data_IF_544589697251
#
_entry.id   IF_544589697251
#
_cell.length_a   1.000
_cell.length_b   1.000
_cell.length_c   1.000
_cell.angle_alpha   90.00
_cell.angle_beta   90.00
_cell.angle_gamma   90.00
#
_symmetry.space_group_name_H-M   'P 1'
#
loop_
_entity.id
_entity.type
_entity.pdbx_description
1 polymer ?
2 water ?
#
# COMPACT_ATOMS: atom_id res chain seq x y z
N UNK A 5 43.33 8.11 -5.80
CA UNK A 5 41.84 8.19 -5.60
C UNK A 5 41.12 7.64 -6.83
N UNK A 6 40.07 6.86 -6.60
CA UNK A 6 39.24 6.36 -7.69
C UNK A 6 38.24 7.44 -8.15
N UNK A 7 37.91 7.41 -9.43
CA UNK A 7 36.87 8.26 -10.00
C UNK A 7 35.47 7.83 -9.47
N UNK A 8 34.58 8.79 -9.20
CA UNK A 8 33.23 8.43 -8.77
C UNK A 8 32.45 7.79 -9.91
N UNK A 9 31.45 6.96 -9.57
CA UNK A 9 30.46 6.56 -10.56
C UNK A 9 29.74 7.79 -11.13
N UNK A 10 29.14 7.65 -12.31
CA UNK A 10 28.40 8.76 -12.90
C UNK A 10 27.25 9.17 -11.99
N UNK A 11 26.64 8.18 -11.35
CA UNK A 11 25.55 8.43 -10.39
C UNK A 11 26.04 9.30 -9.23
N UNK A 12 27.13 8.89 -8.60
CA UNK A 12 27.63 9.67 -7.46
C UNK A 12 28.25 10.98 -7.87
N UNK A 13 28.81 11.05 -9.07
CA UNK A 13 29.35 12.29 -9.60
C UNK A 13 28.20 13.29 -9.78
N UNK A 14 27.06 12.80 -10.27
CA UNK A 14 25.93 13.70 -10.46
C UNK A 14 25.42 14.20 -9.14
N UNK A 15 25.32 13.30 -8.14
CA UNK A 15 24.89 13.68 -6.83
C UNK A 15 25.83 14.79 -6.25
N UNK A 16 27.14 14.53 -6.34
CA UNK A 16 28.19 15.45 -5.84
C UNK A 16 28.15 16.79 -6.55
N UNK A 17 27.65 16.79 -7.79
CA UNK A 17 27.68 18.04 -8.59
C UNK A 17 26.76 19.11 -7.99
N UNK A 18 25.86 18.71 -7.09
CA UNK A 18 24.94 19.62 -6.42
C UNK A 18 25.49 20.17 -5.12
N UNK A 19 26.73 19.79 -4.79
CA UNK A 19 27.39 20.33 -3.58
C UNK A 19 28.37 21.36 -4.14
N UNK A 20 28.17 22.65 -3.83
CA UNK A 20 28.86 23.69 -4.59
C UNK A 20 29.46 24.82 -3.77
N UNK A 21 29.05 24.96 -2.53
CA UNK A 21 29.29 26.21 -1.80
C UNK A 21 30.21 26.03 -0.60
N UNK A 22 31.19 25.13 -0.72
CA UNK A 22 32.09 24.84 0.41
C UNK A 22 31.24 24.56 1.69
N UNK A 23 30.31 23.61 1.55
CA UNK A 23 29.26 23.29 2.55
C UNK A 23 29.68 22.28 3.62
N UNK A 24 28.99 22.28 4.76
CA UNK A 24 29.09 21.21 5.76
C UNK A 24 28.01 20.17 5.41
N UNK A 25 28.47 18.99 5.03
CA UNK A 25 27.52 17.97 4.50
C UNK A 25 27.40 16.74 5.40
N UNK A 26 26.28 16.05 5.30
CA UNK A 26 26.15 14.71 5.87
C UNK A 26 25.65 13.74 4.82
N UNK A 27 26.42 12.68 4.59
CA UNK A 27 26.12 11.65 3.63
C UNK A 27 25.62 10.40 4.38
N UNK A 28 24.33 10.17 4.30
CA UNK A 28 23.67 9.12 5.06
C UNK A 28 23.73 7.80 4.32
N UNK A 29 24.24 6.75 4.96
CA UNK A 29 24.47 5.51 4.21
C UNK A 29 25.50 5.69 3.13
N UNK A 30 26.57 6.38 3.46
CA UNK A 30 27.58 6.74 2.46
C UNK A 30 28.21 5.52 1.80
N UNK A 31 28.38 5.58 0.49
CA UNK A 31 29.02 4.51 -0.23
C UNK A 31 30.54 4.64 -0.06
N UNK A 32 31.13 3.92 0.91
CA UNK A 32 32.57 4.00 1.19
C UNK A 32 33.14 5.41 1.49
N UNK A 33 32.26 6.37 1.80
CA UNK A 33 32.67 7.76 1.96
C UNK A 33 33.32 8.29 0.67
N UNK A 34 33.09 7.66 -0.48
CA UNK A 34 33.70 8.15 -1.72
C UNK A 34 33.27 9.59 -1.99
N UNK A 35 31.96 9.82 -1.88
CA UNK A 35 31.44 11.17 -2.17
C UNK A 35 31.96 12.24 -1.20
N UNK A 36 31.94 11.99 0.12
CA UNK A 36 32.54 12.95 1.07
C UNK A 36 33.98 13.20 0.78
N UNK A 37 34.75 12.18 0.43
CA UNK A 37 36.17 12.40 0.14
C UNK A 37 36.31 13.26 -1.09
N UNK A 38 35.55 12.96 -2.12
CA UNK A 38 35.62 13.70 -3.40
C UNK A 38 35.26 15.17 -3.16
N UNK A 39 34.25 15.44 -2.34
CA UNK A 39 33.75 16.78 -2.17
C UNK A 39 34.66 17.59 -1.25
N UNK A 40 35.26 16.94 -0.26
CA UNK A 40 36.21 17.66 0.59
C UNK A 40 37.47 17.98 -0.22
N UNK A 41 37.94 17.01 -0.98
CA UNK A 41 39.20 17.13 -1.73
C UNK A 41 39.12 18.25 -2.74
N UNK A 42 38.00 18.30 -3.43
CA UNK A 42 37.88 19.27 -4.49
C UNK A 42 37.37 20.62 -3.99
N UNK A 43 37.19 20.73 -2.67
CA UNK A 43 36.82 21.92 -1.89
C UNK A 43 35.39 22.36 -1.94
N UNK A 44 34.57 21.58 -2.62
CA UNK A 44 33.18 21.91 -2.67
C UNK A 44 32.52 21.65 -1.31
N UNK A 45 33.10 20.79 -0.44
CA UNK A 45 32.62 20.68 0.95
C UNK A 45 33.77 20.96 1.95
N UNK A 46 33.46 21.58 3.07
CA UNK A 46 34.47 21.92 4.07
C UNK A 46 34.55 20.92 5.21
N UNK A 47 33.50 20.10 5.36
CA UNK A 47 33.37 19.15 6.44
C UNK A 47 32.31 18.16 5.97
N UNK A 48 32.47 16.88 6.32
CA UNK A 48 31.44 15.87 6.08
C UNK A 48 31.28 14.91 7.24
N UNK A 49 30.05 14.51 7.50
CA UNK A 49 29.73 13.30 8.28
C UNK A 49 29.43 12.19 7.27
N UNK A 50 30.08 11.06 7.41
CA UNK A 50 29.71 9.87 6.65
C UNK A 50 28.99 8.91 7.58
N UNK A 51 27.68 8.75 7.41
CA UNK A 51 26.89 7.87 8.29
C UNK A 51 26.80 6.45 7.79
N UNK A 52 26.84 5.45 8.67
CA UNK A 52 26.67 4.07 8.29
C UNK A 52 25.88 3.40 9.38
N UNK A 53 25.08 2.38 9.04
CA UNK A 53 24.27 1.71 10.06
C UNK A 53 24.87 0.39 10.56
N UNK A 54 25.68 -0.30 9.78
CA UNK A 54 26.24 -1.60 10.18
C UNK A 54 27.77 -1.72 9.93
N UNK A 55 28.40 -2.78 10.46
CA UNK A 55 29.89 -2.91 10.47
C UNK A 55 30.72 -2.85 9.21
N UNK A 56 30.37 -3.66 8.22
CA UNK A 56 31.11 -3.75 6.97
C UNK A 56 31.25 -2.35 6.41
N UNK A 57 30.12 -1.70 6.09
CA UNK A 57 30.22 -0.33 5.53
C UNK A 57 30.80 0.73 6.48
N UNK A 58 30.62 0.62 7.77
CA UNK A 58 31.21 1.59 8.69
C UNK A 58 32.74 1.45 8.56
N UNK A 59 33.27 0.22 8.62
CA UNK A 59 34.72 0.02 8.47
C UNK A 59 35.32 0.40 7.15
N UNK A 60 34.62 0.11 6.06
CA UNK A 60 35.04 0.45 4.72
C UNK A 60 35.13 1.97 4.60
N UNK A 61 34.14 2.69 5.18
CA UNK A 61 34.16 4.16 5.09
C UNK A 61 35.28 4.76 5.93
N UNK A 62 35.48 4.23 7.15
CA UNK A 62 36.61 4.67 7.99
C UNK A 62 37.93 4.52 7.26
N UNK A 63 38.10 3.38 6.57
CA UNK A 63 39.38 3.10 5.88
C UNK A 63 39.58 3.99 4.69
N UNK A 64 38.52 4.31 3.96
CA UNK A 64 38.65 5.21 2.81
C UNK A 64 39.06 6.61 3.29
N UNK A 65 38.46 7.08 4.39
CA UNK A 65 38.72 8.42 4.92
C UNK A 65 40.20 8.48 5.35
N UNK A 66 40.67 7.43 6.03
CA UNK A 66 42.07 7.38 6.45
C UNK A 66 43.02 7.36 5.26
N UNK A 67 42.71 6.52 4.28
CA UNK A 67 43.47 6.40 3.05
C UNK A 67 43.56 7.71 2.25
N UNK A 68 42.56 8.57 2.41
CA UNK A 68 42.49 9.85 1.72
C UNK A 68 43.20 10.95 2.49
N UNK A 69 43.59 10.67 3.74
CA UNK A 69 44.19 11.68 4.59
C UNK A 69 43.21 12.75 5.01
N UNK A 70 41.93 12.36 5.10
CA UNK A 70 40.87 13.30 5.38
C UNK A 70 40.23 13.14 6.76
N UNK A 71 40.91 12.46 7.67
CA UNK A 71 40.31 12.27 8.99
C UNK A 71 39.99 13.57 9.73
N UNK A 72 40.70 14.67 9.43
CA UNK A 72 40.45 15.96 10.11
C UNK A 72 39.20 16.67 9.58
N UNK A 73 38.77 16.31 8.36
CA UNK A 73 37.60 16.98 7.74
C UNK A 73 36.34 16.12 7.64
N UNK A 74 36.47 14.81 7.91
CA UNK A 74 35.37 13.87 7.76
C UNK A 74 35.25 12.95 8.95
N UNK A 75 34.08 12.99 9.57
CA UNK A 75 33.76 12.14 10.68
C UNK A 75 32.94 10.99 10.14
N UNK A 76 33.40 9.78 10.40
CA UNK A 76 32.61 8.61 10.08
C UNK A 76 31.90 8.18 11.34
N UNK A 77 30.59 8.08 11.25
CA UNK A 77 29.78 7.76 12.40
C UNK A 77 28.79 6.61 12.15
N UNK A 78 28.66 5.72 13.14
CA UNK A 78 27.69 4.63 13.13
C UNK A 78 26.35 5.09 13.73
N UNK A 79 25.27 4.89 12.99
CA UNK A 79 23.95 5.27 13.43
C UNK A 79 22.91 4.96 12.36
N UNK A 80 21.67 4.83 12.82
CA UNK A 80 20.51 4.66 11.96
C UNK A 80 20.03 6.01 11.40
N UNK A 81 20.11 6.19 10.09
CA UNK A 81 19.54 7.39 9.50
C UNK A 81 20.18 8.69 9.96
N UNK A 82 19.37 9.66 10.34
CA UNK A 82 19.89 10.97 10.77
C UNK A 82 20.37 11.01 12.24
N UNK A 83 20.39 9.86 12.91
CA UNK A 83 20.93 9.70 14.30
C UNK A 83 22.43 10.09 14.32
N UNK A 84 23.06 10.13 13.16
CA UNK A 84 24.47 10.47 13.12
C UNK A 84 24.70 11.98 13.10
N UNK A 85 23.64 12.77 12.98
CA UNK A 85 23.73 14.21 12.93
C UNK A 85 23.40 14.81 14.29
N UNK A 86 24.13 15.85 14.67
CA UNK A 86 23.82 16.57 15.90
C UNK A 86 23.67 18.05 15.58
N UNK A 87 22.86 18.77 16.37
CA UNK A 87 22.65 20.21 16.18
C UNK A 87 23.96 20.98 16.05
N UNK A 88 24.93 20.67 16.92
CA UNK A 88 26.22 21.38 16.93
C UNK A 88 27.08 21.16 15.68
N UNK A 89 26.72 20.14 14.89
CA UNK A 89 27.42 19.90 13.63
C UNK A 89 27.16 20.97 12.58
N UNK A 90 26.08 21.75 12.72
CA UNK A 90 25.79 22.83 11.78
C UNK A 90 25.85 22.36 10.32
N UNK A 91 25.11 21.30 10.02
CA UNK A 91 25.09 20.73 8.66
C UNK A 91 24.23 21.58 7.70
N UNK A 92 24.76 21.89 6.53
CA UNK A 92 24.09 22.70 5.51
C UNK A 92 23.32 21.83 4.51
N UNK A 93 23.92 20.69 4.18
CA UNK A 93 23.43 19.82 3.10
C UNK A 93 23.39 18.37 3.58
N UNK A 94 22.29 17.65 3.31
CA UNK A 94 22.25 16.22 3.58
C UNK A 94 22.06 15.47 2.27
N UNK A 95 22.92 14.45 2.07
CA UNK A 95 22.84 13.55 0.90
C UNK A 95 22.29 12.23 1.37
N UNK A 96 21.26 11.70 0.69
CA UNK A 96 20.78 10.33 0.97
C UNK A 96 20.60 9.68 -0.40
N UNK A 97 21.49 8.74 -0.72
CA UNK A 97 21.55 8.09 -2.05
C UNK A 97 21.55 6.57 -1.89
N UNK A 98 21.12 5.88 -2.95
CA UNK A 98 21.29 4.43 -3.05
C UNK A 98 20.38 3.63 -2.15
N UNK A 99 19.19 4.18 -1.87
CA UNK A 99 18.21 3.50 -1.00
C UNK A 99 16.87 3.68 -1.64
N UNK A 100 15.90 2.86 -1.24
CA UNK A 100 14.55 3.06 -1.76
C UNK A 100 13.91 4.33 -1.25
N UNK A 101 13.03 4.89 -2.06
CA UNK A 101 12.26 6.12 -1.71
C UNK A 101 11.53 6.05 -0.40
N UNK A 102 10.89 4.91 -0.09
CA UNK A 102 10.16 4.75 1.17
C UNK A 102 11.12 4.85 2.36
N UNK A 103 12.28 4.20 2.25
CA UNK A 103 13.29 4.18 3.32
C UNK A 103 13.83 5.58 3.56
N UNK A 104 14.10 6.29 2.46
CA UNK A 104 14.57 7.67 2.54
C UNK A 104 13.53 8.55 3.19
N UNK A 105 12.27 8.37 2.80
CA UNK A 105 11.19 9.14 3.37
C UNK A 105 11.16 8.90 4.88
N UNK A 106 11.25 7.62 5.28
CA UNK A 106 11.22 7.21 6.71
C UNK A 106 12.36 7.89 7.46
N UNK A 107 13.54 7.90 6.84
CA UNK A 107 14.73 8.54 7.43
C UNK A 107 14.46 10.02 7.66
N UNK A 108 13.87 10.70 6.68
CA UNK A 108 13.53 12.12 6.79
C UNK A 108 12.46 12.43 7.83
N UNK A 109 11.45 11.57 7.93
CA UNK A 109 10.37 11.74 8.91
C UNK A 109 10.84 11.42 10.33
N UNK A 110 11.42 10.25 10.57
CA UNK A 110 11.95 9.91 11.91
C UNK A 110 13.03 10.89 12.33
N UNK A 111 13.81 11.39 11.38
CA UNK A 111 14.92 12.29 11.69
C UNK A 111 14.57 13.75 11.53
N UNK A 112 13.27 14.07 11.58
CA UNK A 112 12.80 15.42 11.29
C UNK A 112 13.49 16.55 12.09
N UNK A 113 13.79 16.26 13.36
CA UNK A 113 14.46 17.22 14.24
C UNK A 113 15.82 17.62 13.69
N UNK A 114 16.47 16.65 13.06
CA UNK A 114 17.81 16.85 12.55
C UNK A 114 17.87 17.71 11.31
N UNK A 115 16.69 18.06 10.77
CA UNK A 115 16.62 18.96 9.63
C UNK A 115 16.73 20.44 10.01
N UNK A 116 16.76 20.72 11.31
CA UNK A 116 16.97 22.09 11.83
C UNK A 116 18.23 22.72 11.24
N UNK A 117 18.07 23.86 10.57
CA UNK A 117 19.18 24.56 9.98
C UNK A 117 19.72 24.07 8.66
N UNK A 118 19.28 22.86 8.23
CA UNK A 118 19.68 22.31 6.92
C UNK A 118 19.01 23.07 5.77
N UNK A 119 19.78 23.43 4.74
CA UNK A 119 19.24 24.25 3.63
C UNK A 119 19.21 23.53 2.25
N UNK A 120 19.71 22.29 2.22
CA UNK A 120 19.75 21.56 0.95
C UNK A 120 19.67 20.08 1.23
N UNK A 121 18.80 19.36 0.49
CA UNK A 121 18.81 17.89 0.51
C UNK A 121 19.10 17.47 -0.92
N UNK A 122 19.97 16.48 -1.04
CA UNK A 122 20.24 15.87 -2.35
C UNK A 122 19.89 14.39 -2.22
N UNK A 123 18.80 13.96 -2.88
CA UNK A 123 18.27 12.61 -2.60
C UNK A 123 18.32 11.82 -3.90
N UNK A 124 18.72 10.55 -3.80
CA UNK A 124 18.80 9.71 -4.98
C UNK A 124 18.13 8.38 -4.63
N UNK A 125 16.81 8.30 -4.86
CA UNK A 125 16.09 7.05 -4.55
C UNK A 125 16.17 6.04 -5.69
N UNK A 126 16.31 4.78 -5.32
CA UNK A 126 16.45 3.67 -6.29
C UNK A 126 15.08 3.13 -6.71
N UNK A 127 14.02 3.53 -6.02
CA UNK A 127 12.63 3.09 -6.30
C UNK A 127 11.72 4.12 -5.68
N UNK A 128 10.51 4.23 -6.21
CA UNK A 128 9.48 5.07 -5.60
C UNK A 128 9.93 6.53 -5.30
N UNK A 129 10.54 7.14 -6.30
CA UNK A 129 10.96 8.56 -6.20
C UNK A 129 9.73 9.42 -5.82
N UNK A 130 8.56 9.09 -6.36
CA UNK A 130 7.37 9.87 -6.08
C UNK A 130 7.11 10.04 -4.58
N UNK A 131 7.52 9.08 -3.74
CA UNK A 131 7.32 9.15 -2.29
C UNK A 131 8.02 10.38 -1.74
N UNK A 132 9.18 10.70 -2.28
CA UNK A 132 9.93 11.85 -1.80
C UNK A 132 9.37 13.16 -2.35
N UNK A 133 8.74 13.14 -3.52
CA UNK A 133 8.08 14.34 -4.03
C UNK A 133 6.84 14.62 -3.23
N UNK A 134 6.14 13.56 -2.76
CA UNK A 134 5.01 13.75 -1.85
C UNK A 134 5.50 14.32 -0.54
N UNK A 135 6.60 13.77 -0.01
CA UNK A 135 7.18 14.31 1.22
C UNK A 135 7.48 15.79 1.03
N UNK A 136 8.03 16.17 -0.12
CA UNK A 136 8.39 17.56 -0.36
C UNK A 136 7.15 18.46 -0.26
N UNK A 137 6.03 18.02 -0.81
CA UNK A 137 4.80 18.76 -0.71
C UNK A 137 4.30 18.81 0.74
N UNK A 138 4.26 17.67 1.46
CA UNK A 138 3.76 17.63 2.86
C UNK A 138 4.59 18.45 3.80
N UNK A 139 5.88 18.59 3.51
CA UNK A 139 6.76 19.32 4.43
C UNK A 139 7.25 20.66 3.90
N UNK A 140 6.71 21.14 2.79
CA UNK A 140 7.13 22.40 2.19
C UNK A 140 8.63 22.54 1.95
N UNK A 141 9.19 21.53 1.28
CA UNK A 141 10.49 21.66 0.64
C UNK A 141 10.32 21.79 -0.87
N UNK A 142 10.84 22.85 -1.46
CA UNK A 142 10.82 22.99 -2.90
C UNK A 142 11.84 22.08 -3.58
N UNK A 143 11.46 21.46 -4.70
CA UNK A 143 12.43 20.84 -5.58
C UNK A 143 13.04 21.90 -6.51
N UNK A 144 14.38 22.07 -6.41
CA UNK A 144 15.05 23.09 -7.17
C UNK A 144 15.84 22.61 -8.35
N UNK A 145 16.23 21.32 -8.34
CA UNK A 145 16.94 20.72 -9.46
C UNK A 145 16.57 19.24 -9.43
N UNK A 146 16.61 18.66 -10.64
CA UNK A 146 16.57 17.18 -10.78
C UNK A 146 17.38 16.74 -11.95
N UNK A 147 17.78 15.48 -11.88
CA UNK A 147 18.49 14.86 -12.97
C UNK A 147 18.01 13.43 -13.13
N UNK A 148 18.16 12.94 -14.34
CA UNK A 148 17.87 11.52 -14.65
C UNK A 148 19.02 11.04 -15.48
N UNK A 149 19.55 9.86 -15.13
CA UNK A 149 20.69 9.35 -15.89
C UNK A 149 20.58 7.85 -15.99
N UNK A 150 21.34 7.28 -16.92
CA UNK A 150 21.39 5.82 -17.03
C UNK A 150 22.86 5.39 -16.80
N UNK A 151 23.07 4.45 -15.91
CA UNK A 151 24.40 3.89 -15.70
C UNK A 151 24.25 2.38 -15.49
N UNK A 152 25.10 1.60 -16.19
CA UNK A 152 25.01 0.11 -16.17
C UNK A 152 23.59 -0.41 -16.49
N UNK A 153 22.96 0.16 -17.52
CA UNK A 153 21.57 -0.14 -17.90
C UNK A 153 20.53 -0.02 -16.78
N UNK A 154 20.75 0.89 -15.82
CA UNK A 154 19.73 1.19 -14.82
C UNK A 154 19.48 2.69 -14.87
N UNK A 155 18.23 3.10 -14.73
CA UNK A 155 17.92 4.55 -14.74
C UNK A 155 17.84 5.07 -13.30
N UNK A 156 18.51 6.20 -13.00
CA UNK A 156 18.51 6.75 -11.67
C UNK A 156 18.02 8.19 -11.73
N UNK A 157 17.22 8.55 -10.76
CA UNK A 157 16.74 9.93 -10.58
C UNK A 157 17.38 10.55 -9.35
N UNK A 158 17.68 11.85 -9.48
CA UNK A 158 18.28 12.65 -8.37
C UNK A 158 17.40 13.88 -8.21
N UNK A 159 17.16 14.27 -6.98
CA UNK A 159 16.39 15.50 -6.76
C UNK A 159 17.09 16.33 -5.70
N UNK A 160 17.01 17.65 -5.86
CA UNK A 160 17.65 18.56 -4.89
C UNK A 160 16.56 19.42 -4.34
N UNK A 161 16.51 19.55 -3.03
CA UNK A 161 15.41 20.28 -2.38
C UNK A 161 15.95 21.37 -1.48
N UNK A 162 15.08 22.34 -1.15
CA UNK A 162 15.45 23.41 -0.20
C UNK A 162 14.17 23.75 0.59
N UNK A 163 14.30 24.22 1.85
CA UNK A 163 13.10 24.63 2.58
C UNK A 163 12.38 25.80 1.91
N UNK A 164 11.07 25.79 2.01
CA UNK A 164 10.24 26.85 1.48
C UNK A 164 9.32 27.36 2.60
N UNK A 165 9.28 28.68 2.80
CA UNK A 165 8.29 29.19 3.76
C UNK A 165 6.86 29.25 3.20
N UNK A 166 6.77 29.25 1.87
CA UNK A 166 5.51 29.26 1.13
C UNK A 166 5.06 27.80 0.92
N UNK A 167 3.72 27.55 0.87
CA UNK A 167 3.27 26.21 0.56
C UNK A 167 3.94 25.71 -0.73
N UNK A 168 4.36 24.45 -0.68
CA UNK A 168 4.73 23.71 -1.90
C UNK A 168 3.52 22.88 -2.30
N UNK A 169 3.13 23.09 -3.55
CA UNK A 169 1.93 22.39 -4.10
C UNK A 169 2.24 21.88 -5.49
N UNK A 170 2.29 20.54 -5.64
CA UNK A 170 2.63 19.98 -6.95
C UNK A 170 1.38 19.55 -7.69
N UNK A 171 1.52 19.30 -8.99
CA UNK A 171 0.47 18.53 -9.67
C UNK A 171 0.81 17.03 -9.52
N UNK A 172 -0.13 16.16 -9.85
CA UNK A 172 0.16 14.73 -9.74
C UNK A 172 1.25 14.33 -10.74
N UNK A 173 1.29 15.00 -11.89
CA UNK A 173 2.34 14.73 -12.86
C UNK A 173 3.70 15.13 -12.29
N UNK A 174 3.77 16.28 -11.63
CA UNK A 174 5.04 16.70 -11.02
C UNK A 174 5.49 15.70 -9.95
N UNK A 175 4.57 15.20 -9.13
CA UNK A 175 4.94 14.17 -8.14
C UNK A 175 5.46 12.87 -8.81
N UNK A 176 4.76 12.41 -9.85
CA UNK A 176 5.09 11.11 -10.45
C UNK A 176 6.34 11.18 -11.27
N UNK A 177 6.58 12.29 -11.98
CA UNK A 177 7.63 12.42 -12.97
C UNK A 177 8.80 13.33 -12.59
N UNK A 178 8.50 14.29 -11.72
CA UNK A 178 9.50 15.29 -11.33
C UNK A 178 9.19 16.60 -12.01
N UNK A 179 9.06 17.69 -11.23
CA UNK A 179 8.76 18.96 -11.88
C UNK A 179 9.85 19.49 -12.82
N UNK A 180 11.12 19.25 -12.50
CA UNK A 180 12.21 19.67 -13.36
C UNK A 180 12.36 18.71 -14.51
N UNK A 181 12.24 17.40 -14.22
CA UNK A 181 12.42 16.40 -15.24
C UNK A 181 11.36 16.51 -16.32
N UNK A 182 10.15 16.85 -15.92
CA UNK A 182 9.14 16.90 -16.97
C UNK A 182 9.21 18.17 -17.86
N UNK A 183 9.82 19.24 -17.35
CA UNK A 183 10.14 20.40 -18.20
C UNK A 183 11.28 20.10 -19.20
N UNK A 184 12.29 19.40 -18.72
CA UNK A 184 13.47 19.06 -19.49
C UNK A 184 13.16 18.06 -20.62
N UNK A 185 12.33 17.05 -20.30
CA UNK A 185 12.01 16.00 -21.28
C UNK A 185 13.27 15.45 -21.98
N UNK A 186 14.28 15.02 -21.23
CA UNK A 186 15.47 14.46 -21.86
C UNK A 186 15.18 13.13 -22.57
N UNK A 187 16.11 12.66 -23.41
CA UNK A 187 15.89 11.43 -24.15
C UNK A 187 15.77 10.26 -23.17
N UNK A 188 16.52 10.30 -22.06
CA UNK A 188 16.43 9.23 -21.06
C UNK A 188 15.06 9.25 -20.37
N UNK A 189 14.60 10.43 -20.01
CA UNK A 189 13.27 10.58 -19.45
C UNK A 189 12.21 9.99 -20.37
N UNK A 190 12.20 10.39 -21.64
CA UNK A 190 11.18 9.94 -22.56
C UNK A 190 11.27 8.42 -22.77
N UNK A 191 12.49 7.89 -22.88
CA UNK A 191 12.62 6.44 -23.14
C UNK A 191 12.19 5.63 -21.92
N UNK A 192 12.57 6.09 -20.72
CA UNK A 192 12.17 5.41 -19.47
C UNK A 192 10.65 5.30 -19.37
N UNK A 193 9.96 6.42 -19.56
CA UNK A 193 8.51 6.40 -19.33
C UNK A 193 7.71 5.72 -20.45
N UNK A 194 8.19 5.79 -21.68
CA UNK A 194 7.55 5.02 -22.74
C UNK A 194 7.74 3.51 -22.49
N UNK A 195 8.92 3.13 -21.98
CA UNK A 195 9.19 1.72 -21.61
C UNK A 195 8.24 1.23 -20.56
N UNK A 196 8.08 2.03 -19.49
CA UNK A 196 7.19 1.59 -18.42
C UNK A 196 5.75 1.50 -18.88
N UNK A 197 5.28 2.48 -19.65
CA UNK A 197 3.91 2.51 -20.16
C UNK A 197 3.65 1.31 -21.09
N UNK A 198 4.65 0.91 -21.85
CA UNK A 198 4.45 -0.26 -22.72
C UNK A 198 4.26 -1.48 -21.85
N UNK A 199 5.06 -1.63 -20.78
CA UNK A 199 4.83 -2.73 -19.86
C UNK A 199 3.44 -2.69 -19.22
N UNK A 200 3.00 -1.53 -18.73
CA UNK A 200 1.68 -1.44 -18.14
C UNK A 200 0.55 -1.83 -19.11
N UNK A 201 0.64 -1.41 -20.38
CA UNK A 201 -0.37 -1.77 -21.40
C UNK A 201 -0.31 -3.26 -21.61
N UNK A 202 0.89 -3.81 -21.63
CA UNK A 202 0.99 -5.26 -21.82
C UNK A 202 0.35 -6.03 -20.66
N UNK A 203 0.51 -5.52 -19.43
CA UNK A 203 -0.04 -6.19 -18.27
C UNK A 203 -1.56 -6.15 -18.38
N UNK A 204 -2.12 -4.99 -18.74
CA UNK A 204 -3.58 -4.95 -18.90
C UNK A 204 -4.08 -6.01 -19.84
N UNK A 205 -3.42 -6.15 -20.98
CA UNK A 205 -3.85 -7.15 -21.97
C UNK A 205 -3.77 -8.56 -21.37
N UNK A 206 -2.69 -8.87 -20.66
CA UNK A 206 -2.49 -10.19 -20.05
C UNK A 206 -3.61 -10.48 -19.05
N UNK A 207 -3.98 -9.50 -18.23
CA UNK A 207 -5.01 -9.76 -17.25
C UNK A 207 -6.39 -9.91 -17.90
N UNK A 208 -6.65 -9.04 -18.88
CA UNK A 208 -7.96 -8.90 -19.51
C UNK A 208 -8.29 -10.14 -20.28
N UNK A 209 -7.25 -10.83 -20.75
CA UNK A 209 -7.47 -12.04 -21.54
C UNK A 209 -7.42 -13.33 -20.72
N UNK A 210 -7.40 -13.22 -19.41
CA UNK A 210 -7.52 -14.40 -18.52
C UNK A 210 -8.83 -14.31 -17.74
N UNK A 211 -9.95 -14.24 -18.46
CA UNK A 211 -11.28 -14.13 -17.87
C UNK A 211 -11.57 -15.41 -17.06
N UNK A 212 -12.26 -15.26 -15.90
CA UNK A 212 -12.82 -14.01 -15.41
C UNK A 212 -11.77 -13.19 -14.67
N UNK A 213 -11.93 -11.88 -14.73
CA UNK A 213 -11.04 -11.00 -13.99
C UNK A 213 -11.61 -10.75 -12.59
N UNK A 214 -10.82 -11.05 -11.55
CA UNK A 214 -11.18 -10.79 -10.15
C UNK A 214 -11.42 -9.30 -9.88
N UNK A 215 -12.13 -8.99 -8.79
CA UNK A 215 -12.30 -7.58 -8.43
C UNK A 215 -10.92 -6.94 -8.14
N UNK A 216 -10.02 -7.69 -7.51
CA UNK A 216 -8.62 -7.24 -7.26
C UNK A 216 -7.91 -6.85 -8.56
N UNK A 217 -8.03 -7.69 -9.58
CA UNK A 217 -7.41 -7.37 -10.87
C UNK A 217 -8.11 -6.30 -11.70
N UNK A 218 -9.41 -6.11 -11.46
CA UNK A 218 -10.08 -4.99 -12.13
C UNK A 218 -9.56 -3.64 -11.61
N UNK A 219 -9.29 -3.60 -10.31
CA UNK A 219 -8.75 -2.42 -9.65
C UNK A 219 -7.31 -2.20 -10.14
N UNK A 220 -6.58 -3.31 -10.30
CA UNK A 220 -5.20 -3.22 -10.81
C UNK A 220 -5.20 -2.61 -12.22
N UNK A 221 -6.16 -3.01 -13.07
CA UNK A 221 -6.31 -2.49 -14.41
C UNK A 221 -6.61 -0.99 -14.40
N UNK A 222 -7.57 -0.57 -13.57
CA UNK A 222 -7.84 0.85 -13.38
C UNK A 222 -6.57 1.62 -12.99
N UNK A 223 -5.80 1.09 -12.04
CA UNK A 223 -4.55 1.73 -11.64
C UNK A 223 -3.57 1.84 -12.83
N UNK A 224 -3.40 0.75 -13.57
CA UNK A 224 -2.52 0.76 -14.73
C UNK A 224 -3.00 1.75 -15.81
N UNK A 225 -4.32 1.80 -16.05
CA UNK A 225 -4.86 2.80 -17.00
C UNK A 225 -4.50 4.23 -16.60
N UNK A 226 -4.57 4.50 -15.30
CA UNK A 226 -4.28 5.83 -14.74
C UNK A 226 -2.81 6.17 -14.98
N UNK A 227 -1.93 5.21 -14.71
CA UNK A 227 -0.53 5.44 -14.94
C UNK A 227 -0.19 5.65 -16.40
N UNK A 228 -0.78 4.85 -17.29
CA UNK A 228 -0.55 5.03 -18.72
C UNK A 228 -1.04 6.43 -19.17
N UNK A 229 -2.21 6.84 -18.70
CA UNK A 229 -2.77 8.15 -19.04
C UNK A 229 -1.84 9.29 -18.56
N UNK A 230 -1.24 9.11 -17.38
CA UNK A 230 -0.27 10.12 -16.92
C UNK A 230 0.94 10.22 -17.86
N UNK A 231 1.48 9.09 -18.30
CA UNK A 231 2.59 9.13 -19.20
C UNK A 231 2.20 9.76 -20.52
N UNK A 232 1.01 9.42 -21.04
CA UNK A 232 0.57 9.97 -22.34
C UNK A 232 0.42 11.47 -22.23
N UNK A 233 -0.05 11.94 -21.09
CA UNK A 233 -0.22 13.37 -20.85
C UNK A 233 1.12 14.10 -20.79
N UNK A 234 2.14 13.49 -20.18
CA UNK A 234 3.43 14.19 -20.12
C UNK A 234 4.25 14.10 -21.38
N UNK A 235 4.13 13.00 -22.12
CA UNK A 235 4.87 12.86 -23.36
C UNK A 235 4.15 13.54 -24.54
N UNK A 236 2.90 13.97 -24.30
CA UNK A 236 1.96 14.42 -25.36
C UNK A 236 1.90 13.47 -26.56
N UNK A 237 1.94 12.16 -26.29
CA UNK A 237 1.90 11.15 -27.34
C UNK A 237 1.04 9.97 -26.89
N UNK A 238 0.10 9.59 -27.75
CA UNK A 238 -0.61 8.32 -27.62
C UNK A 238 -2.03 8.42 -27.12
N UNK B 7 -37.35 -14.44 -3.06
CA UNK B 7 -36.14 -15.18 -2.62
C UNK B 7 -34.89 -14.30 -2.52
N UNK B 8 -34.03 -14.59 -1.54
CA UNK B 8 -32.75 -13.88 -1.49
C UNK B 8 -31.78 -14.40 -2.56
N UNK B 9 -30.85 -13.55 -2.96
CA UNK B 9 -29.68 -14.02 -3.71
C UNK B 9 -28.95 -15.16 -3.01
N UNK B 10 -28.20 -15.95 -3.75
CA UNK B 10 -27.48 -17.03 -3.09
C UNK B 10 -26.48 -16.48 -2.06
N UNK B 11 -25.84 -15.37 -2.41
CA UNK B 11 -24.91 -14.72 -1.51
C UNK B 11 -25.56 -14.30 -0.18
N UNK B 12 -26.64 -13.53 -0.27
CA UNK B 12 -27.34 -13.07 0.94
C UNK B 12 -28.00 -14.25 1.64
N UNK B 13 -28.42 -15.29 0.93
CA UNK B 13 -28.98 -16.47 1.62
C UNK B 13 -27.90 -17.15 2.49
N UNK B 14 -26.66 -17.22 1.99
CA UNK B 14 -25.60 -17.83 2.71
C UNK B 14 -25.24 -16.99 3.93
N UNK B 15 -25.19 -15.65 3.75
CA UNK B 15 -24.94 -14.78 4.88
C UNK B 15 -26.05 -15.04 5.92
N UNK B 16 -27.32 -15.06 5.47
CA UNK B 16 -28.42 -15.23 6.44
C UNK B 16 -28.40 -16.57 7.14
N UNK B 17 -27.80 -17.59 6.51
CA UNK B 17 -27.82 -18.94 7.09
C UNK B 17 -27.05 -19.03 8.41
N UNK B 18 -26.23 -18.03 8.71
CA UNK B 18 -25.45 -18.01 9.91
C UNK B 18 -26.14 -17.26 11.03
N UNK B 19 -27.36 -16.80 10.80
CA UNK B 19 -28.20 -16.17 11.86
C UNK B 19 -29.14 -17.34 12.29
N UNK B 20 -29.09 -17.71 13.58
CA UNK B 20 -29.83 -18.95 14.00
C UNK B 20 -30.67 -18.70 15.25
N UNK B 21 -30.17 -18.02 16.23
CA UNK B 21 -30.70 -18.15 17.62
C UNK B 21 -31.72 -17.05 18.00
N UNK B 22 -32.70 -16.80 17.13
CA UNK B 22 -33.69 -15.73 17.37
C UNK B 22 -33.02 -14.42 17.82
N UNK B 23 -32.04 -14.03 17.03
CA UNK B 23 -31.06 -13.04 17.41
C UNK B 23 -31.55 -11.63 17.14
N UNK B 24 -31.01 -10.74 17.94
CA UNK B 24 -31.17 -9.32 17.64
C UNK B 24 -30.01 -8.87 16.72
N UNK B 25 -30.34 -8.46 15.50
CA UNK B 25 -29.29 -8.27 14.46
C UNK B 25 -29.25 -6.82 14.04
N UNK B 26 -28.06 -6.44 13.50
CA UNK B 26 -27.94 -5.15 12.84
C UNK B 26 -27.26 -5.44 11.50
N UNK B 27 -27.97 -5.10 10.41
CA UNK B 27 -27.48 -5.27 9.02
C UNK B 27 -27.04 -3.89 8.49
N UNK B 28 -25.73 -3.75 8.43
CA UNK B 28 -25.08 -2.45 8.11
C UNK B 28 -24.94 -2.32 6.60
N UNK B 29 -25.55 -1.27 6.05
CA UNK B 29 -25.60 -1.14 4.57
C UNK B 29 -26.53 -2.19 4.00
N UNK B 30 -27.67 -2.37 4.63
CA UNK B 30 -28.59 -3.46 4.27
C UNK B 30 -29.10 -3.26 2.83
N UNK B 31 -29.14 -4.33 2.07
CA UNK B 31 -29.67 -4.30 0.69
C UNK B 31 -31.22 -4.36 0.73
N UNK B 32 -31.85 -3.21 0.75
CA UNK B 32 -33.30 -3.05 0.82
C UNK B 32 -33.95 -3.74 2.03
N UNK B 33 -33.18 -4.05 3.07
CA UNK B 33 -33.69 -4.81 4.22
C UNK B 33 -34.22 -6.18 3.81
N UNK B 34 -33.79 -6.72 2.67
CA UNK B 34 -34.24 -8.08 2.29
C UNK B 34 -33.82 -9.11 3.31
N UNK B 35 -32.54 -9.10 3.68
CA UNK B 35 -32.04 -10.09 4.64
C UNK B 35 -32.74 -9.95 6.03
N UNK B 36 -32.88 -8.75 6.59
CA UNK B 36 -33.66 -8.59 7.82
C UNK B 36 -35.08 -9.11 7.69
N UNK B 37 -35.74 -8.83 6.58
CA UNK B 37 -37.12 -9.30 6.44
C UNK B 37 -37.13 -10.83 6.40
N UNK B 38 -36.19 -11.44 5.68
CA UNK B 38 -36.12 -12.90 5.58
C UNK B 38 -35.89 -13.54 6.95
N UNK B 39 -34.97 -12.99 7.74
CA UNK B 39 -34.58 -13.62 9.01
C UNK B 39 -35.62 -13.34 10.08
N UNK B 40 -36.29 -12.19 10.01
CA UNK B 40 -37.42 -11.97 10.93
C UNK B 40 -38.58 -12.93 10.61
N UNK B 41 -38.88 -13.12 9.32
CA UNK B 41 -40.08 -13.96 8.96
C UNK B 41 -39.84 -15.39 9.36
N UNK B 42 -38.60 -15.86 9.28
CA UNK B 42 -38.34 -17.25 9.68
C UNK B 42 -37.93 -17.44 11.17
N UNK B 43 -37.95 -16.35 11.93
CA UNK B 43 -37.66 -16.27 13.37
C UNK B 43 -36.20 -16.56 13.78
N UNK B 44 -35.31 -16.59 12.76
CA UNK B 44 -33.89 -16.69 13.09
C UNK B 44 -33.39 -15.40 13.66
N UNK B 45 -34.08 -14.29 13.30
CA UNK B 45 -33.95 -13.04 14.03
C UNK B 45 -35.22 -12.63 14.74
N UNK B 46 -35.08 -12.03 15.92
CA UNK B 46 -36.21 -11.46 16.67
C UNK B 46 -36.43 -9.99 16.45
N UNK B 47 -35.35 -9.29 16.03
CA UNK B 47 -35.34 -7.83 15.86
C UNK B 47 -34.18 -7.55 14.94
N UNK B 48 -34.34 -6.53 14.12
CA UNK B 48 -33.20 -6.08 13.25
C UNK B 48 -33.19 -4.58 13.15
N UNK B 49 -31.97 -4.03 13.16
CA UNK B 49 -31.71 -2.67 12.65
C UNK B 49 -31.21 -2.88 11.24
N UNK B 50 -31.79 -2.12 10.31
CA UNK B 50 -31.22 -2.05 8.93
C UNK B 50 -30.59 -0.66 8.81
N UNK B 51 -29.25 -0.63 8.74
CA UNK B 51 -28.54 0.67 8.73
C UNK B 51 -28.24 1.06 7.29
N UNK B 52 -28.42 2.37 7.06
CA UNK B 52 -28.13 2.93 5.73
C UNK B 52 -27.42 4.25 5.94
N UNK B 53 -26.36 4.49 5.19
CA UNK B 53 -25.56 5.70 5.37
C UNK B 53 -26.18 6.93 4.64
N UNK B 54 -26.93 6.69 3.58
CA UNK B 54 -27.46 7.83 2.81
C UNK B 54 -28.91 7.69 2.43
N UNK B 55 -29.55 8.83 2.17
CA UNK B 55 -30.80 8.86 1.46
C UNK B 55 -30.73 8.10 0.17
N UNK B 56 -31.85 7.48 -0.22
CA UNK B 56 -31.90 6.57 -1.33
C UNK B 56 -32.15 5.17 -0.75
N UNK B 57 -31.07 4.47 -0.38
CA UNK B 57 -31.26 3.17 0.23
C UNK B 57 -31.93 3.29 1.57
N UNK B 58 -31.85 4.41 2.27
CA UNK B 58 -32.57 4.57 3.57
C UNK B 58 -34.07 4.36 3.35
N UNK B 59 -34.69 5.18 2.51
CA UNK B 59 -36.12 5.08 2.30
C UNK B 59 -36.52 3.83 1.54
N UNK B 60 -35.67 3.33 0.61
CA UNK B 60 -36.00 2.09 -0.08
C UNK B 60 -36.13 0.91 0.89
N UNK B 61 -35.23 0.87 1.88
CA UNK B 61 -35.31 -0.20 2.89
C UNK B 61 -36.60 0.01 3.71
N UNK B 62 -36.91 1.26 4.09
CA UNK B 62 -38.18 1.47 4.82
C UNK B 62 -39.38 0.99 4.03
N UNK B 63 -39.40 1.22 2.72
CA UNK B 63 -40.52 0.82 1.88
C UNK B 63 -40.67 -0.68 1.89
N UNK B 64 -39.55 -1.41 1.83
CA UNK B 64 -39.59 -2.85 1.86
C UNK B 64 -40.10 -3.37 3.20
N UNK B 65 -39.62 -2.79 4.30
CA UNK B 65 -40.11 -3.23 5.62
C UNK B 65 -41.62 -3.00 5.74
N UNK B 66 -42.14 -1.88 5.25
CA UNK B 66 -43.59 -1.65 5.33
C UNK B 66 -44.34 -2.64 4.44
N UNK B 67 -43.79 -2.91 3.26
CA UNK B 67 -44.37 -3.84 2.27
C UNK B 67 -44.47 -5.26 2.80
N UNK B 68 -43.53 -5.61 3.69
CA UNK B 68 -43.46 -6.93 4.33
C UNK B 68 -44.26 -7.02 5.63
N UNK B 69 -44.77 -5.90 6.10
CA UNK B 69 -45.50 -5.82 7.39
C UNK B 69 -44.69 -6.02 8.64
N UNK B 70 -43.41 -5.62 8.58
CA UNK B 70 -42.47 -5.93 9.65
C UNK B 70 -41.95 -4.73 10.37
N UNK B 71 -42.70 -3.63 10.33
CA UNK B 71 -42.27 -2.44 11.05
C UNK B 71 -42.06 -2.61 12.53
N UNK B 72 -42.79 -3.56 13.16
CA UNK B 72 -42.67 -3.71 14.61
C UNK B 72 -41.36 -4.40 14.98
N UNK B 73 -40.76 -5.08 14.01
CA UNK B 73 -39.54 -5.86 14.31
C UNK B 73 -38.30 -5.37 13.63
N UNK B 74 -38.42 -4.43 12.70
CA UNK B 74 -37.27 -3.95 11.95
C UNK B 74 -37.23 -2.43 11.97
N UNK B 75 -36.15 -1.88 12.54
CA UNK B 75 -35.96 -0.45 12.59
C UNK B 75 -34.94 -0.06 11.51
N UNK B 76 -35.36 0.71 10.53
CA UNK B 76 -34.43 1.21 9.50
C UNK B 76 -33.87 2.55 9.96
N UNK B 77 -32.54 2.66 10.04
CA UNK B 77 -31.91 3.88 10.59
C UNK B 77 -30.83 4.41 9.67
N UNK B 78 -30.70 5.75 9.63
CA UNK B 78 -29.66 6.39 8.81
C UNK B 78 -28.51 6.74 9.69
N UNK B 79 -27.33 6.29 9.31
CA UNK B 79 -26.09 6.59 10.07
C UNK B 79 -24.92 5.91 9.44
N UNK B 80 -23.74 6.40 9.81
CA UNK B 80 -22.53 5.88 9.25
C UNK B 80 -22.05 4.64 10.00
N UNK B 81 -21.96 3.50 9.31
CA UNK B 81 -21.38 2.30 9.92
C UNK B 81 -22.20 1.90 11.13
N UNK B 82 -21.48 1.70 12.23
CA UNK B 82 -22.16 1.17 13.43
C UNK B 82 -22.82 2.29 14.24
N UNK B 83 -22.80 3.55 13.77
CA UNK B 83 -23.46 4.60 14.51
C UNK B 83 -24.96 4.39 14.70
N UNK B 84 -25.55 3.52 13.88
CA UNK B 84 -26.96 3.21 13.98
C UNK B 84 -27.25 2.29 15.19
N UNK B 85 -26.25 1.72 15.81
CA UNK B 85 -26.48 0.82 16.95
C UNK B 85 -26.36 1.64 18.22
N UNK B 86 -27.29 1.41 19.17
CA UNK B 86 -27.15 1.94 20.52
C UNK B 86 -26.97 0.81 21.49
N UNK B 87 -26.32 1.09 22.63
CA UNK B 87 -26.09 0.04 23.62
C UNK B 87 -27.43 -0.57 24.05
N UNK B 88 -28.47 0.24 24.21
CA UNK B 88 -29.77 -0.24 24.65
C UNK B 88 -30.49 -1.16 23.66
N UNK B 89 -30.04 -1.18 22.39
CA UNK B 89 -30.64 -2.11 21.44
C UNK B 89 -30.23 -3.57 21.67
N UNK B 90 -29.19 -3.77 22.49
CA UNK B 90 -28.73 -5.12 22.88
C UNK B 90 -28.58 -6.05 21.68
N UNK B 91 -27.81 -5.55 20.70
CA UNK B 91 -27.57 -6.34 19.53
C UNK B 91 -26.67 -7.53 19.79
N UNK B 92 -27.07 -8.68 19.22
CA UNK B 92 -26.33 -9.90 19.28
C UNK B 92 -25.37 -10.15 18.13
N UNK B 93 -25.81 -9.76 16.95
CA UNK B 93 -25.13 -10.16 15.71
C UNK B 93 -25.11 -8.98 14.76
N UNK B 94 -23.92 -8.67 14.21
CA UNK B 94 -23.81 -7.66 13.17
C UNK B 94 -23.44 -8.29 11.86
N UNK B 95 -24.22 -7.94 10.83
CA UNK B 95 -23.96 -8.39 9.43
C UNK B 95 -23.43 -7.17 8.67
N UNK B 96 -22.32 -7.38 7.98
CA UNK B 96 -21.77 -6.35 7.08
C UNK B 96 -21.39 -7.04 5.77
N UNK B 97 -22.17 -6.74 4.73
CA UNK B 97 -22.00 -7.39 3.43
C UNK B 97 -21.99 -6.41 2.31
N UNK B 98 -21.45 -6.90 1.20
CA UNK B 98 -21.50 -6.11 -0.04
C UNK B 98 -20.63 -4.89 -0.07
N UNK B 99 -19.50 -4.95 0.63
CA UNK B 99 -18.56 -3.80 0.75
C UNK B 99 -17.16 -4.33 0.67
N UNK B 100 -16.20 -3.45 0.33
CA UNK B 100 -14.82 -3.89 0.35
C UNK B 100 -14.34 -4.19 1.77
N UNK B 101 -13.36 -5.07 1.88
CA UNK B 101 -12.78 -5.49 3.17
C UNK B 101 -12.20 -4.30 3.93
N UNK B 102 -11.54 -3.34 3.26
CA UNK B 102 -10.99 -2.16 3.93
C UNK B 102 -12.09 -1.33 4.59
N UNK B 103 -13.20 -1.16 3.86
CA UNK B 103 -14.31 -0.33 4.39
C UNK B 103 -14.99 -1.07 5.57
N UNK B 104 -15.14 -2.38 5.43
CA UNK B 104 -15.74 -3.14 6.57
C UNK B 104 -14.84 -2.99 7.79
N UNK B 105 -13.53 -3.15 7.59
CA UNK B 105 -12.57 -2.97 8.69
C UNK B 105 -12.67 -1.56 9.35
N UNK B 106 -12.75 -0.51 8.53
CA UNK B 106 -12.93 0.84 8.99
C UNK B 106 -14.20 0.98 9.84
N UNK B 107 -15.29 0.36 9.40
CA UNK B 107 -16.53 0.40 10.14
C UNK B 107 -16.37 -0.26 11.53
N UNK B 108 -15.72 -1.43 11.55
CA UNK B 108 -15.50 -2.13 12.86
C UNK B 108 -14.59 -1.36 13.77
N UNK B 109 -13.58 -0.71 13.21
CA UNK B 109 -12.61 0.07 14.02
C UNK B 109 -13.23 1.37 14.51
N UNK B 110 -13.87 2.17 13.63
CA UNK B 110 -14.51 3.42 14.05
C UNK B 110 -15.63 3.15 15.04
N UNK B 111 -16.30 2.01 14.82
CA UNK B 111 -17.46 1.66 15.64
C UNK B 111 -17.13 0.65 16.74
N UNK B 112 -15.87 0.55 17.18
CA UNK B 112 -15.51 -0.47 18.17
C UNK B 112 -16.35 -0.47 19.44
N UNK B 113 -16.75 0.69 19.92
CA UNK B 113 -17.53 0.76 21.17
C UNK B 113 -18.86 0.06 20.99
N UNK B 114 -19.37 0.00 19.76
CA UNK B 114 -20.66 -0.67 19.53
C UNK B 114 -20.57 -2.19 19.50
N UNK B 115 -19.39 -2.75 19.56
CA UNK B 115 -19.20 -4.19 19.61
C UNK B 115 -19.49 -4.78 21.00
N UNK B 116 -19.62 -3.92 22.03
CA UNK B 116 -19.88 -4.44 23.40
C UNK B 116 -21.17 -5.27 23.40
N UNK B 117 -21.08 -6.48 23.91
CA UNK B 117 -22.23 -7.39 24.04
C UNK B 117 -22.56 -8.10 22.75
N UNK B 118 -21.94 -7.71 21.64
CA UNK B 118 -22.17 -8.45 20.40
C UNK B 118 -21.40 -9.76 20.41
N UNK B 119 -22.06 -10.86 20.02
CA UNK B 119 -21.41 -12.14 20.06
C UNK B 119 -21.14 -12.82 18.72
N UNK B 120 -21.54 -12.16 17.64
CA UNK B 120 -21.32 -12.73 16.30
C UNK B 120 -21.22 -11.60 15.29
N UNK B 121 -20.25 -11.74 14.38
CA UNK B 121 -20.16 -10.89 13.19
C UNK B 121 -20.23 -11.82 12.01
N UNK B 122 -21.04 -11.45 11.03
CA UNK B 122 -21.09 -12.13 9.74
C UNK B 122 -20.69 -11.12 8.65
N UNK B 123 -19.52 -11.35 8.06
CA UNK B 123 -18.94 -10.34 7.19
C UNK B 123 -18.80 -10.91 5.78
N UNK B 124 -19.15 -10.13 4.76
CA UNK B 124 -19.04 -10.60 3.37
C UNK B 124 -18.36 -9.49 2.56
N UNK B 125 -17.01 -9.52 2.53
CA UNK B 125 -16.22 -8.50 1.80
C UNK B 125 -16.19 -8.84 0.32
N UNK B 126 -16.34 -7.84 -0.52
CA UNK B 126 -16.23 -8.06 -1.96
C UNK B 126 -14.78 -8.16 -2.46
N UNK B 127 -13.85 -7.66 -1.66
CA UNK B 127 -12.41 -7.64 -2.02
C UNK B 127 -11.69 -7.58 -0.66
N UNK B 128 -10.40 -7.97 -0.61
CA UNK B 128 -9.58 -7.76 0.59
C UNK B 128 -10.11 -8.40 1.87
N UNK B 129 -10.59 -9.64 1.76
CA UNK B 129 -11.00 -10.42 2.94
C UNK B 129 -9.86 -10.54 3.93
N UNK B 130 -8.63 -10.61 3.44
CA UNK B 130 -7.49 -10.67 4.32
C UNK B 130 -7.44 -9.53 5.33
N UNK B 131 -7.94 -8.35 4.98
CA UNK B 131 -7.96 -7.19 5.93
C UNK B 131 -8.79 -7.53 7.18
N UNK B 132 -9.89 -8.26 6.97
CA UNK B 132 -10.70 -8.64 8.10
C UNK B 132 -10.13 -9.79 8.93
N UNK B 133 -9.35 -10.65 8.29
CA UNK B 133 -8.65 -11.67 9.07
C UNK B 133 -7.56 -11.00 9.93
N UNK B 134 -6.91 -9.96 9.40
CA UNK B 134 -5.93 -9.19 10.23
C UNK B 134 -6.66 -8.52 11.38
N UNK B 135 -7.83 -7.89 11.11
CA UNK B 135 -8.62 -7.28 12.19
C UNK B 135 -8.99 -8.33 13.26
N UNK B 136 -9.37 -9.53 12.82
CA UNK B 136 -9.76 -10.63 13.73
C UNK B 136 -8.64 -10.97 14.72
N UNK B 137 -7.41 -11.08 14.23
CA UNK B 137 -6.26 -11.37 15.11
C UNK B 137 -6.02 -10.19 16.04
N UNK B 138 -6.00 -8.98 15.49
CA UNK B 138 -5.72 -7.80 16.29
C UNK B 138 -6.69 -7.63 17.44
N UNK B 139 -7.95 -8.02 17.22
CA UNK B 139 -9.02 -7.78 18.21
C UNK B 139 -9.50 -9.03 18.92
N UNK B 140 -8.80 -10.14 18.73
CA UNK B 140 -9.14 -11.43 19.32
C UNK B 140 -10.60 -11.82 19.13
N UNK B 141 -11.03 -11.77 17.87
CA UNK B 141 -12.26 -12.45 17.43
C UNK B 141 -11.90 -13.71 16.67
N UNK B 142 -12.37 -14.86 17.14
CA UNK B 142 -12.18 -16.10 16.44
C UNK B 142 -13.00 -16.15 15.15
N UNK B 143 -12.42 -16.71 14.10
CA UNK B 143 -13.20 -17.07 12.92
C UNK B 143 -13.78 -18.45 13.19
N UNK B 144 -15.09 -18.52 13.28
CA UNK B 144 -15.80 -19.77 13.60
C UNK B 144 -16.32 -20.53 12.40
N UNK B 145 -16.62 -19.84 11.29
CA UNK B 145 -17.08 -20.46 10.06
C UNK B 145 -16.65 -19.59 8.91
N UNK B 146 -16.43 -20.20 7.74
CA UNK B 146 -16.29 -19.43 6.50
C UNK B 146 -16.96 -20.15 5.36
N UNK B 147 -17.33 -19.40 4.34
CA UNK B 147 -17.88 -20.01 3.12
C UNK B 147 -17.36 -19.25 1.92
N UNK B 148 -17.27 -19.96 0.79
CA UNK B 148 -16.92 -19.30 -0.48
C UNK B 148 -17.91 -19.80 -1.52
N UNK B 149 -18.42 -18.89 -2.33
CA UNK B 149 -19.44 -19.26 -3.31
C UNK B 149 -19.27 -18.43 -4.59
N UNK B 150 -19.91 -18.87 -5.67
CA UNK B 150 -19.84 -18.13 -6.93
C UNK B 150 -21.27 -17.74 -7.29
N UNK B 151 -21.51 -16.49 -7.63
CA UNK B 151 -22.84 -16.11 -8.10
C UNK B 151 -22.66 -15.06 -9.17
N UNK B 152 -23.32 -15.27 -10.32
CA UNK B 152 -23.22 -14.36 -11.48
C UNK B 152 -21.77 -14.04 -11.81
N UNK B 153 -20.99 -15.11 -11.86
CA UNK B 153 -19.59 -15.11 -12.29
C UNK B 153 -18.62 -14.36 -11.39
N UNK B 154 -19.06 -14.04 -10.17
CA UNK B 154 -18.17 -13.46 -9.17
C UNK B 154 -17.99 -14.45 -8.00
N UNK B 155 -16.79 -14.50 -7.42
CA UNK B 155 -16.53 -15.34 -6.21
C UNK B 155 -16.62 -14.47 -4.94
N UNK B 156 -17.39 -14.97 -3.96
CA UNK B 156 -17.56 -14.21 -2.70
C UNK B 156 -17.18 -15.06 -1.53
N UNK B 157 -16.47 -14.43 -0.59
CA UNK B 157 -16.13 -15.06 0.70
C UNK B 157 -17.00 -14.49 1.82
N UNK B 158 -17.35 -15.35 2.78
CA UNK B 158 -18.12 -14.94 3.94
C UNK B 158 -17.36 -15.46 5.15
N UNK B 159 -17.26 -14.64 6.20
CA UNK B 159 -16.58 -15.07 7.40
C UNK B 159 -17.48 -14.78 8.63
N UNK B 160 -17.46 -15.72 9.58
CA UNK B 160 -18.30 -15.58 10.78
C UNK B 160 -17.35 -15.56 11.95
N UNK B 161 -17.51 -14.57 12.82
CA UNK B 161 -16.58 -14.36 13.96
C UNK B 161 -17.32 -14.28 15.27
N UNK B 162 -16.61 -14.63 16.36
CA UNK B 162 -17.15 -14.48 17.72
C UNK B 162 -16.03 -13.99 18.63
N UNK B 163 -16.35 -13.27 19.70
CA UNK B 163 -15.28 -12.76 20.57
C UNK B 163 -14.61 -13.94 21.31
N UNK B 164 -13.29 -13.85 21.43
CA UNK B 164 -12.51 -14.87 22.11
C UNK B 164 -11.88 -14.32 23.39
N UNK B 165 -11.84 -15.16 24.44
CA UNK B 165 -11.09 -14.83 25.67
C UNK B 165 -9.67 -15.35 25.66
N UNK B 166 -9.29 -16.01 24.59
CA UNK B 166 -7.92 -16.48 24.37
C UNK B 166 -7.35 -15.64 23.21
N UNK B 167 -6.01 -15.38 23.20
CA UNK B 167 -5.45 -14.75 22.01
C UNK B 167 -5.75 -15.50 20.72
N UNK B 168 -5.97 -14.71 19.66
CA UNK B 168 -6.20 -15.22 18.33
C UNK B 168 -4.99 -14.83 17.48
N UNK B 169 -4.43 -15.84 16.82
CA UNK B 169 -3.42 -15.59 15.79
C UNK B 169 -3.63 -16.49 14.58
N UNK B 170 -3.30 -15.92 13.42
CA UNK B 170 -3.42 -16.63 12.16
C UNK B 170 -2.06 -16.65 11.46
N UNK B 171 -1.77 -17.79 10.86
CA UNK B 171 -0.58 -17.87 9.98
C UNK B 171 -0.80 -17.01 8.71
N UNK B 172 0.25 -16.76 7.96
CA UNK B 172 0.13 -16.04 6.67
C UNK B 172 -0.88 -16.73 5.76
N UNK B 173 -0.83 -18.05 5.70
CA UNK B 173 -1.72 -18.81 4.90
C UNK B 173 -3.20 -18.56 5.33
N UNK B 174 -3.43 -18.61 6.63
CA UNK B 174 -4.77 -18.42 7.20
C UNK B 174 -5.30 -17.02 6.94
N UNK B 175 -4.44 -16.01 7.04
CA UNK B 175 -4.85 -14.65 6.70
C UNK B 175 -5.27 -14.55 5.24
N UNK B 176 -4.46 -15.14 4.38
CA UNK B 176 -4.62 -14.98 2.94
C UNK B 176 -5.81 -15.76 2.41
N UNK B 177 -5.98 -16.98 2.91
CA UNK B 177 -6.98 -17.90 2.33
C UNK B 177 -8.23 -18.15 3.17
N UNK B 178 -8.07 -17.91 4.48
CA UNK B 178 -9.15 -18.22 5.48
C UNK B 178 -8.84 -19.54 6.16
N UNK B 179 -8.78 -19.54 7.50
CA UNK B 179 -8.46 -20.77 8.23
C UNK B 179 -9.48 -21.87 8.02
N UNK B 180 -10.77 -21.51 7.84
CA UNK B 180 -11.77 -22.53 7.60
C UNK B 180 -11.77 -22.93 6.16
N UNK B 181 -11.67 -21.96 5.26
CA UNK B 181 -11.69 -22.28 3.85
C UNK B 181 -10.52 -23.17 3.42
N UNK B 182 -9.37 -22.98 4.03
CA UNK B 182 -8.22 -23.79 3.56
C UNK B 182 -8.29 -25.21 4.11
N UNK B 183 -9.07 -25.45 5.16
CA UNK B 183 -9.31 -26.82 5.65
C UNK B 183 -10.32 -27.53 4.78
N UNK B 184 -11.39 -26.82 4.42
CA UNK B 184 -12.44 -27.35 3.57
C UNK B 184 -11.96 -27.61 2.13
N UNK B 185 -11.23 -26.67 1.54
CA UNK B 185 -10.77 -26.83 0.16
C UNK B 185 -11.88 -27.26 -0.80
N UNK B 186 -12.97 -26.49 -0.85
CA UNK B 186 -14.01 -26.75 -1.81
C UNK B 186 -13.54 -26.65 -3.25
N UNK B 187 -14.36 -27.16 -4.16
CA UNK B 187 -14.07 -27.02 -5.59
C UNK B 187 -13.96 -25.57 -6.02
N UNK B 188 -14.82 -24.69 -5.51
CA UNK B 188 -14.76 -23.24 -5.85
C UNK B 188 -13.47 -22.64 -5.29
N UNK B 189 -13.11 -23.00 -4.06
CA UNK B 189 -11.83 -22.51 -3.47
C UNK B 189 -10.64 -22.87 -4.40
N UNK B 190 -10.53 -24.15 -4.75
CA UNK B 190 -9.37 -24.59 -5.52
C UNK B 190 -9.37 -23.94 -6.89
N UNK B 191 -10.53 -23.83 -7.52
CA UNK B 191 -10.64 -23.24 -8.85
C UNK B 191 -10.27 -21.76 -8.83
N UNK B 192 -10.75 -21.04 -7.82
CA UNK B 192 -10.50 -19.60 -7.73
C UNK B 192 -8.99 -19.41 -7.62
N UNK B 193 -8.34 -20.12 -6.69
CA UNK B 193 -6.93 -19.84 -6.39
C UNK B 193 -6.01 -20.32 -7.51
N UNK B 194 -6.33 -21.47 -8.13
CA UNK B 194 -5.58 -21.92 -9.31
C UNK B 194 -5.63 -20.84 -10.38
N UNK B 195 -6.82 -20.30 -10.64
CA UNK B 195 -6.99 -19.31 -11.66
C UNK B 195 -6.18 -18.04 -11.36
N UNK B 196 -6.24 -17.59 -10.12
CA UNK B 196 -5.54 -16.37 -9.76
C UNK B 196 -4.03 -16.56 -9.87
N UNK B 197 -3.53 -17.71 -9.46
CA UNK B 197 -2.09 -17.98 -9.55
C UNK B 197 -1.66 -18.06 -10.99
N UNK B 198 -2.51 -18.59 -11.87
CA UNK B 198 -2.15 -18.61 -13.28
C UNK B 198 -1.98 -17.19 -13.81
N UNK B 199 -2.92 -16.29 -13.45
CA UNK B 199 -2.80 -14.89 -13.88
C UNK B 199 -1.54 -14.23 -13.29
N UNK B 200 -1.20 -14.51 -12.04
CA UNK B 200 0.01 -13.94 -11.45
C UNK B 200 1.26 -14.35 -12.23
N UNK B 201 1.32 -15.62 -12.64
CA UNK B 201 2.52 -16.09 -13.32
C UNK B 201 2.53 -15.44 -14.70
N UNK B 202 1.37 -15.30 -15.32
CA UNK B 202 1.28 -14.60 -16.60
C UNK B 202 1.77 -13.14 -16.52
N UNK B 203 1.42 -12.47 -15.42
CA UNK B 203 1.86 -11.08 -15.26
C UNK B 203 3.37 -11.03 -15.11
N UNK B 204 3.94 -11.93 -14.30
CA UNK B 204 5.41 -12.02 -14.17
C UNK B 204 6.02 -12.21 -15.56
N UNK B 205 5.46 -13.11 -16.38
CA UNK B 205 6.07 -13.33 -17.68
C UNK B 205 6.01 -12.08 -18.52
N UNK B 206 4.83 -11.42 -18.55
CA UNK B 206 4.69 -10.19 -19.33
C UNK B 206 5.68 -9.08 -18.88
N UNK B 207 5.82 -8.89 -17.57
CA UNK B 207 6.79 -7.89 -17.07
C UNK B 207 8.21 -8.26 -17.57
N UNK B 208 8.53 -9.53 -17.46
CA UNK B 208 9.87 -10.04 -17.75
C UNK B 208 10.16 -9.98 -19.25
N UNK B 209 9.13 -9.93 -20.09
CA UNK B 209 9.28 -9.85 -21.56
C UNK B 209 9.83 -8.51 -22.06
N UNK B 210 9.83 -7.49 -21.21
CA UNK B 210 10.20 -6.15 -21.68
C UNK B 210 11.37 -5.65 -20.86
N UNK B 211 12.55 -6.25 -21.09
CA UNK B 211 13.76 -5.89 -20.34
C UNK B 211 14.29 -4.50 -20.76
N UNK B 212 14.89 -3.74 -19.83
CA UNK B 212 15.15 -4.08 -18.43
C UNK B 212 13.91 -3.92 -17.54
N UNK B 213 13.83 -4.75 -16.52
CA UNK B 213 12.73 -4.66 -15.55
C UNK B 213 13.08 -3.55 -14.55
N UNK B 214 12.15 -2.64 -14.35
CA UNK B 214 12.38 -1.56 -13.37
C UNK B 214 12.46 -2.09 -11.98
N UNK B 215 13.00 -1.31 -11.05
CA UNK B 215 13.04 -1.75 -9.68
C UNK B 215 11.61 -1.93 -9.10
N UNK B 216 10.68 -1.05 -9.50
CA UNK B 216 9.30 -1.12 -9.03
C UNK B 216 8.72 -2.46 -9.48
N UNK B 217 8.98 -2.81 -10.74
CA UNK B 217 8.46 -4.10 -11.23
C UNK B 217 9.21 -5.32 -10.73
N UNK B 218 10.51 -5.20 -10.44
CA UNK B 218 11.19 -6.30 -9.75
C UNK B 218 10.49 -6.60 -8.41
N UNK B 219 10.12 -5.55 -7.68
CA UNK B 219 9.44 -5.71 -6.38
C UNK B 219 8.06 -6.34 -6.58
N UNK B 220 7.37 -5.93 -7.63
CA UNK B 220 6.10 -6.53 -8.01
C UNK B 220 6.27 -8.01 -8.35
N UNK B 221 7.32 -8.37 -9.09
CA UNK B 221 7.56 -9.78 -9.34
C UNK B 221 7.78 -10.55 -8.05
N UNK B 222 8.55 -10.00 -7.11
CA UNK B 222 8.76 -10.75 -5.86
C UNK B 222 7.44 -10.93 -5.13
N UNK B 223 6.58 -9.89 -5.13
CA UNK B 223 5.27 -10.03 -4.48
C UNK B 223 4.41 -11.10 -5.15
N UNK B 224 4.41 -11.12 -6.48
CA UNK B 224 3.61 -12.12 -7.21
C UNK B 224 4.18 -13.52 -7.01
N UNK B 225 5.51 -13.67 -6.99
CA UNK B 225 6.15 -14.94 -6.61
C UNK B 225 5.69 -15.45 -5.24
N UNK B 226 5.62 -14.54 -4.27
CA UNK B 226 5.21 -14.93 -2.94
C UNK B 226 3.74 -15.43 -2.95
N UNK B 227 2.85 -14.71 -3.62
CA UNK B 227 1.44 -15.17 -3.76
C UNK B 227 1.32 -16.51 -4.47
N UNK B 228 2.08 -16.70 -5.55
CA UNK B 228 2.05 -18.00 -6.22
C UNK B 228 2.52 -19.13 -5.31
N UNK B 229 3.59 -18.90 -4.54
CA UNK B 229 4.08 -19.90 -3.58
C UNK B 229 3.08 -20.22 -2.52
N UNK B 230 2.36 -19.20 -2.06
CA UNK B 230 1.26 -19.46 -1.10
C UNK B 230 0.19 -20.41 -1.66
N UNK B 231 -0.24 -20.17 -2.89
CA UNK B 231 -1.23 -21.00 -3.55
C UNK B 231 -0.71 -22.40 -3.77
N UNK B 232 0.53 -22.53 -4.27
CA UNK B 232 1.06 -23.86 -4.51
C UNK B 232 1.13 -24.63 -3.20
N UNK B 233 1.49 -23.95 -2.13
CA UNK B 233 1.64 -24.58 -0.84
C UNK B 233 0.31 -25.02 -0.25
N UNK B 234 -0.73 -24.19 -0.40
CA UNK B 234 -2.03 -24.52 0.19
C UNK B 234 -2.73 -25.60 -0.61
N UNK B 235 -2.48 -25.65 -1.92
CA UNK B 235 -3.19 -26.61 -2.75
C UNK B 235 -2.50 -27.97 -2.79
N UNK B 236 -1.25 -28.03 -2.35
CA UNK B 236 -0.56 -29.32 -2.21
C UNK B 236 0.40 -29.30 -1.03
#
# INVERSE_FOLDING_TARGET
XSLNEEQLSKRLEKVASYITKNERIADIGSDHAYLPCFAVKNQTASFAIAGEVVDGPFQSAQKQVRSSGLTEQIDVRKGNGLAVIEKKDAIDTIVIAGMGGTLIRTILEEGAAKLAGVTKLILQPNIAAWQLREWSEQNNWLITSEAILREDNKVYEIMVLAPSEKPVTWTKQEIFFGPCLLKEQSAIFKSKWRHEANTWQNIIQTISNNQPVSTENQAKIRELEHKIALVEDVLKEGHHHHHH
XSLNEEQLSKRLEKVASYITKNERIADIGSDHAYLPCFAVKNQTASFAIAGEVVDGPFQSAQKQVRSSGLTEQIDVRKGNGLAVIEKKDAIDTIVIAGMGGTLIRTILEEGAAKLAGVTKLILQPNIAAWQLREWSEQNNWLITSEAILREDNKVYEIMVLAPSEKPVTWTKQEIFFGPCLLKEQSAIFKSKWRHEANTWQNIIQTISNNQPVSTENQAKIRELEHKIALVEDVLKEGHHHHHH
#
